data_IF_617796260344
#
_entry.id   IF_617796260344
#
_cell.length_a   1.000
_cell.length_b   1.000
_cell.length_c   1.000
_cell.angle_alpha   90.00
_cell.angle_beta   90.00
_cell.angle_gamma   90.00
#
_symmetry.space_group_name_H-M   'P 1'
#
loop_
_entity.id
_entity.type
_entity.pdbx_description
1 polymer ?
#
# COMPACT_ATOMS: atom_id res chain seq x y z
N UNK A 1 13.22 15.76 -34.79
CA UNK A 1 13.22 15.77 -33.46
C UNK A 1 12.32 16.36 -33.21
N UNK A 2 10.83 15.75 -32.58
CA UNK A 2 9.78 16.47 -32.03
C UNK A 2 10.01 16.01 -30.35
N UNK A 3 10.32 17.99 -30.04
CA UNK A 3 10.18 17.66 -28.54
C UNK A 3 8.86 16.95 -28.02
N UNK A 4 9.61 15.98 -27.54
CA UNK A 4 8.07 15.08 -26.60
C UNK A 4 7.59 16.35 -25.85
N UNK A 5 6.33 16.21 -25.99
CA UNK A 5 5.95 17.14 -24.95
C UNK A 5 5.73 16.13 -24.02
N UNK A 6 6.37 17.15 -22.53
CA UNK A 6 6.17 16.97 -21.23
C UNK A 6 5.05 16.04 -20.99
N UNK A 7 4.83 14.71 -20.91
CA UNK A 7 3.81 14.42 -19.81
C UNK A 7 4.10 14.65 -18.52
N UNK A 8 2.69 15.42 -18.12
CA UNK A 8 2.35 15.65 -16.28
C UNK A 8 1.12 15.30 -15.93
N UNK A 9 1.40 14.96 -14.50
CA UNK A 9 0.70 14.29 -13.91
C UNK A 9 -0.78 14.90 -13.82
N UNK A 10 -1.88 14.34 -14.11
CA UNK A 10 -3.45 14.76 -14.13
C UNK A 10 -4.18 14.27 -12.99
N UNK A 11 -4.97 15.56 -12.47
CA UNK A 11 -5.87 15.02 -11.05
C UNK A 11 -7.22 15.06 -11.82
N UNK A 12 -8.11 14.53 -11.12
CA UNK A 12 -9.45 15.01 -11.91
C UNK A 12 -10.77 14.62 -10.34
N UNK A 13 -11.41 16.03 -10.18
CA UNK A 13 -12.44 15.48 -9.73
C UNK A 13 -13.32 14.56 -10.12
N UNK A 14 -14.18 13.89 -8.64
CA UNK A 14 -15.08 13.12 -8.91
C UNK A 14 -16.35 12.74 -8.16
N UNK A 15 -17.64 12.52 -8.62
CA UNK A 15 -18.79 12.38 -7.90
C UNK A 15 -18.41 11.29 -7.05
N UNK A 16 -18.12 11.07 -5.76
CA UNK A 16 -17.63 10.05 -4.84
C UNK A 16 -19.17 9.62 -4.24
N UNK A 17 -18.92 8.25 -4.48
CA UNK A 17 -20.25 7.47 -3.49
C UNK A 17 -19.10 7.16 -2.30
N UNK A 18 -19.83 7.56 -1.39
CA UNK A 18 -18.95 7.94 0.00
C UNK A 18 -19.92 7.67 0.77
N UNK A 19 -19.64 6.69 2.42
CA UNK A 19 -21.06 7.06 3.32
C UNK A 19 -21.69 8.61 4.13
N UNK A 20 -22.67 8.25 4.62
CA UNK A 20 -23.37 9.13 5.35
C UNK A 20 -22.21 9.57 6.93
N UNK A 21 -22.08 10.59 7.16
CA UNK A 21 -21.36 10.84 8.53
C UNK A 21 -21.01 10.21 9.41
N UNK A 22 -22.57 9.28 10.14
CA UNK A 22 -22.72 8.75 10.79
C UNK A 22 -22.46 7.42 10.96
N UNK A 23 -21.81 7.18 9.60
CA UNK A 23 -21.74 5.13 8.88
C UNK A 23 -19.99 5.31 8.40
N UNK A 24 -19.26 6.70 8.62
CA UNK A 24 -18.47 6.47 8.22
C UNK A 24 -16.84 5.47 9.17
N UNK A 25 -17.45 5.81 10.02
CA UNK A 25 -16.55 4.79 11.33
C UNK A 25 -16.72 3.48 11.28
N UNK A 26 -17.91 3.11 10.91
CA UNK A 26 -18.23 1.89 10.74
C UNK A 26 -18.47 1.42 9.52
N UNK A 27 -18.06 1.96 8.36
CA UNK A 27 -17.77 1.65 6.78
C UNK A 27 -16.40 1.87 7.21
N UNK A 28 -15.56 2.00 7.18
CA UNK A 28 -14.23 2.64 7.30
C UNK A 28 -13.30 1.13 7.61
N UNK A 29 -12.59 0.55 6.62
CA UNK A 29 -12.18 -0.73 6.55
C UNK A 29 -10.95 -0.86 6.06
N UNK A 30 -9.82 -1.62 6.89
CA UNK A 30 -8.76 -1.95 6.39
C UNK A 30 -8.43 -2.29 4.80
N UNK A 31 -7.17 -2.16 4.08
CA UNK A 31 -7.09 -2.66 2.64
C UNK A 31 -7.77 -4.41 2.70
N UNK A 32 -8.14 -4.90 1.83
CA UNK A 32 -8.12 -6.38 1.51
C UNK A 32 -7.26 -7.34 2.11
N UNK A 33 -6.00 -6.93 1.62
CA UNK A 33 -4.67 -7.73 1.81
C UNK A 33 -3.71 -7.13 3.07
N UNK A 34 -4.27 -7.03 3.89
CA UNK A 34 -4.31 -6.71 5.03
C UNK A 34 -4.56 -7.80 6.01
N UNK A 35 -5.59 -8.26 6.24
CA UNK A 35 -6.03 -9.18 6.99
C UNK A 35 -6.64 -10.46 5.99
N UNK A 36 -5.83 -11.84 6.97
CA UNK A 36 -6.95 -12.90 6.02
C UNK A 36 -8.35 -13.54 5.85
N UNK A 37 -9.06 -14.36 5.43
CA UNK A 37 -10.48 -14.43 5.22
C UNK A 37 -10.87 -14.11 6.66
N UNK A 38 -10.30 -15.17 7.52
CA UNK A 38 -11.06 -15.68 8.99
C UNK A 38 -10.91 -14.65 10.32
N UNK A 39 -9.77 -13.58 9.79
CA UNK A 39 -9.33 -12.60 10.72
C UNK A 39 -10.51 -11.18 10.32
N UNK A 40 -10.71 -11.22 9.08
CA UNK A 40 -11.77 -10.17 8.17
C UNK A 40 -13.05 -10.63 9.11
N UNK A 41 -13.40 -11.83 9.29
CA UNK A 41 -14.65 -12.40 9.63
C UNK A 41 -15.12 -11.83 11.12
N UNK A 42 -13.88 -12.16 12.16
CA UNK A 42 -13.41 -11.89 13.50
C UNK A 42 -14.06 -10.08 13.08
N UNK A 43 -13.30 -9.47 12.65
CA UNK A 43 -13.49 -7.92 12.47
C UNK A 43 -14.98 -7.53 11.91
N UNK A 44 -15.30 -8.09 11.05
CA UNK A 44 -16.66 -7.45 11.17
C UNK A 44 -18.19 -7.91 11.92
N UNK A 45 -17.77 -8.58 13.41
CA UNK A 45 -18.56 -9.54 14.24
C UNK A 45 -19.88 -8.34 15.03
N UNK A 46 -20.42 -8.17 14.42
CA UNK A 46 -21.71 -6.96 14.98
C UNK A 46 -21.35 -5.68 14.66
N UNK A 47 -20.82 -5.71 13.59
CA UNK A 47 -20.69 -4.18 12.63
C UNK A 47 -20.91 -4.94 10.96
N UNK A 48 -22.22 -4.91 10.61
CA UNK A 48 -22.74 -5.22 9.22
C UNK A 48 -22.60 -3.93 8.01
N UNK A 49 -21.78 -3.18 8.29
CA UNK A 49 -21.48 -1.86 7.77
C UNK A 49 -20.54 -1.89 7.34
N UNK A 50 -19.58 -2.84 7.76
CA UNK A 50 -17.92 -2.50 7.55
C UNK A 50 -17.65 -2.79 6.26
N UNK A 51 -16.61 -2.24 5.17
CA UNK A 51 -16.76 -2.15 3.98
C UNK A 51 -16.08 -3.49 4.03
N UNK A 52 -15.67 -4.24 4.70
CA UNK A 52 -14.67 -5.37 4.03
C UNK A 52 -15.65 -6.55 3.62
N UNK A 53 -17.55 -5.85 4.15
CA UNK A 53 -18.24 -7.17 3.09
C UNK A 53 -18.37 -6.24 1.75
N UNK A 54 -17.79 -5.70 1.33
CA UNK A 54 -17.41 -5.41 -0.11
C UNK A 54 -15.96 -6.14 -0.33
N UNK A 55 -14.85 -5.33 0.27
CA UNK A 55 -13.32 -5.18 -0.67
C UNK A 55 -13.33 -7.35 -0.13
N UNK A 56 -13.67 -8.10 0.67
CA UNK A 56 -13.47 -9.53 0.77
C UNK A 56 -15.08 -10.61 1.66
N UNK A 57 -15.87 -10.18 0.54
CA UNK A 57 -17.12 -10.84 0.13
C UNK A 57 -17.17 -12.18 0.35
N UNK A 58 -16.21 -12.99 0.38
CA UNK A 58 -15.73 -14.04 0.53
C UNK A 58 -16.45 -14.61 2.54
N UNK A 59 -16.38 -13.35 2.85
CA UNK A 59 -17.02 -13.63 4.80
C UNK A 59 -18.20 -13.96 4.85
N UNK A 60 -18.65 -13.22 3.78
CA UNK A 60 -20.46 -13.59 3.97
C UNK A 60 -20.49 -15.04 3.19
N UNK A 61 -19.78 -15.76 2.78
CA UNK A 61 -20.06 -17.11 2.31
C UNK A 61 -19.96 -18.05 2.54
N UNK A 62 -20.06 -19.19 2.50
CA UNK A 62 -19.67 -20.18 3.00
C UNK A 62 -17.72 -20.15 3.38
N UNK A 63 -17.29 -20.54 4.54
CA UNK A 63 -15.91 -20.81 4.65
C UNK A 63 -15.06 -21.93 3.88
N UNK A 64 -15.73 -22.74 3.08
CA UNK A 64 -15.44 -23.71 2.41
C UNK A 64 -15.07 -23.49 0.85
N UNK A 65 -15.52 -22.19 0.42
CA UNK A 65 -15.58 -21.41 -0.82
C UNK A 65 -14.43 -20.95 -0.91
N UNK A 66 -13.69 -21.10 -2.41
CA UNK A 66 -12.44 -20.29 -2.55
C UNK A 66 -12.39 -18.86 -2.26
N UNK A 67 -12.20 -18.19 -1.60
CA UNK A 67 -11.80 -16.45 -2.16
C UNK A 67 -12.12 -16.08 -3.45
N UNK A 68 -11.51 -16.65 -4.66
CA UNK A 68 -11.21 -16.69 -6.17
C UNK A 68 -13.01 -16.92 -6.63
N UNK A 69 -13.82 -17.81 -6.29
CA UNK A 69 -14.88 -18.67 -6.70
C UNK A 69 -15.79 -16.63 -7.61
N UNK A 70 -16.25 -17.04 -8.14
CA UNK A 70 -17.35 -16.02 -8.82
C UNK A 70 -18.12 -16.01 -8.21
N UNK A 71 -19.02 -16.33 -7.42
CA UNK A 71 -19.79 -15.83 -6.39
C UNK A 71 -19.42 -14.96 -5.24
N UNK A 72 -17.85 -14.71 -4.83
CA UNK A 72 -17.78 -13.59 -3.72
C UNK A 72 -17.79 -12.77 -4.60
N UNK A 73 -17.32 -12.12 -5.74
CA UNK A 73 -17.48 -11.18 -6.69
C UNK A 73 -18.68 -10.65 -7.22
N UNK A 74 -19.77 -11.16 -7.62
CA UNK A 74 -21.12 -11.08 -7.52
C UNK A 74 -21.43 -10.90 -5.90
N UNK A 75 -21.24 -11.55 -5.17
CA UNK A 75 -21.49 -11.02 -3.34
C UNK A 75 -21.23 -9.70 -3.39
N UNK A 76 -20.05 -9.05 -3.92
CA UNK A 76 -19.28 -8.03 -3.35
C UNK A 76 -20.13 -6.70 -4.47
N UNK A 77 -20.33 -7.18 -5.60
CA UNK A 77 -21.46 -5.81 -6.23
C UNK A 77 -22.82 -5.97 -5.73
N UNK A 78 -23.25 -7.03 -5.10
CA UNK A 78 -24.81 -7.07 -4.37
C UNK A 78 -24.31 -6.01 -3.03
N UNK A 79 -23.45 -6.51 -1.92
CA UNK A 79 -23.17 -5.58 -1.00
C UNK A 79 -22.78 -4.16 -1.09
N UNK A 80 -22.00 -4.11 -2.01
CA UNK A 80 -21.94 -2.48 -2.33
C UNK A 80 -23.86 -2.00 -3.27
N UNK A 81 -24.37 -2.56 -3.75
CA UNK A 81 -25.46 -2.18 -4.46
C UNK A 81 -26.49 -2.37 -3.29
N UNK A 82 -26.52 -2.82 -2.28
CA UNK A 82 -27.25 -2.73 -0.79
C UNK A 82 -26.61 -1.60 -0.52
N UNK A 83 -25.65 -1.36 0.07
CA UNK A 83 -25.46 -0.25 1.09
C UNK A 83 -25.81 1.10 0.38
N UNK A 84 -25.67 1.20 -1.20
CA UNK A 84 -26.30 2.72 -1.73
C UNK A 84 -27.84 2.72 -1.33
N UNK A 85 -28.67 1.10 -1.53
CA UNK A 85 -30.08 1.33 -1.74
C UNK A 85 -30.13 1.36 -0.06
N UNK A 86 -29.84 1.45 0.44
CA UNK A 86 -30.11 1.44 2.28
C UNK A 86 -29.60 2.83 2.83
N UNK A 87 -29.16 3.75 2.14
CA UNK A 87 -28.50 4.51 2.07
C UNK A 87 -27.54 4.90 2.84
N UNK A 88 -26.73 3.49 3.24
CA UNK A 88 -25.37 3.77 3.96
C UNK A 88 -24.82 4.85 3.45
N UNK A 89 -24.51 4.40 1.48
CA UNK A 89 -23.73 5.63 1.18
C UNK A 89 -24.58 6.37 0.29
N UNK A 90 -23.93 7.23 0.05
CA UNK A 90 -24.45 8.36 -0.76
C UNK A 90 -24.09 8.79 -1.88
N UNK A 91 -24.03 9.55 -3.35
CA UNK A 91 -23.20 9.72 -4.16
C UNK A 91 -23.46 11.26 -4.25
N UNK A 92 -22.16 11.75 -4.38
CA UNK A 92 -22.15 13.63 -4.31
C UNK A 92 -22.57 13.38 -5.91
N UNK A 93 -23.04 14.67 -5.99
CA UNK A 93 -23.93 15.46 -7.01
C UNK A 93 -23.21 15.67 -8.04
N UNK A 94 -22.18 16.83 -7.45
CA UNK A 94 -21.07 17.22 -8.64
C UNK A 94 -19.85 16.91 -7.87
N UNK A 95 -18.92 16.62 -9.18
CA UNK A 95 -17.64 16.43 -9.31
C UNK A 95 -17.07 17.05 -7.55
N UNK A 96 -16.34 16.31 -6.79
CA UNK A 96 -15.43 17.52 -6.05
C UNK A 96 -13.78 16.49 -6.20
N UNK A 97 -12.73 17.39 -4.96
CA UNK A 97 -12.05 17.08 -4.46
C UNK A 97 -11.88 16.63 -2.90
N UNK A 98 -11.22 15.91 -2.45
CA UNK A 98 -11.39 15.53 -1.03
C UNK A 98 -10.15 15.72 -0.51
N UNK A 99 -9.58 16.24 1.13
CA UNK A 99 -8.65 16.17 1.59
C UNK A 99 -8.85 14.89 2.47
N UNK A 100 -7.91 13.85 2.95
CA UNK A 100 -7.77 13.02 3.38
C UNK A 100 -7.08 12.85 4.61
N UNK A 101 -6.81 12.98 5.93
CA UNK A 101 -6.12 13.18 6.75
C UNK A 101 -6.12 12.31 7.62
N UNK A 102 -4.53 11.38 7.84
CA UNK A 102 -4.37 10.50 8.89
C UNK A 102 -3.55 10.67 10.16
N UNK A 103 -4.00 10.44 11.26
CA UNK A 103 -3.04 10.84 12.12
C UNK A 103 -2.53 9.57 13.13
N UNK A 104 -1.27 9.23 13.21
CA UNK A 104 -0.91 8.27 13.73
C UNK A 104 0.25 8.06 14.85
N UNK A 105 -0.18 8.11 16.16
CA UNK A 105 1.18 8.34 16.93
C UNK A 105 1.17 10.22 17.10
N UNK A 106 0.96 10.88 16.62
CA UNK A 106 0.71 12.15 16.75
C UNK A 106 1.51 12.77 15.28
N UNK A 107 1.89 11.83 14.49
CA UNK A 107 2.24 12.60 13.29
C UNK A 107 0.70 12.25 12.23
N UNK A 108 0.64 13.16 11.78
CA UNK A 108 -0.34 13.70 10.26
C UNK A 108 0.37 13.33 9.31
N UNK A 109 -0.42 12.98 8.17
CA UNK A 109 -0.39 12.95 6.97
C UNK A 109 -1.48 13.44 6.24
N UNK A 110 -1.71 14.53 4.94
CA UNK A 110 -2.91 14.67 4.74
C UNK A 110 -2.46 14.79 2.92
N UNK A 111 -3.61 13.72 2.60
CA UNK A 111 -3.54 13.65 0.78
C UNK A 111 -4.86 14.10 0.71
N UNK A 112 -4.61 14.51 -0.94
CA UNK A 112 -5.78 15.38 -1.46
C UNK A 112 -6.22 13.49 -2.76
N UNK A 113 -7.48 13.65 -2.08
CA UNK A 113 -8.20 12.02 -3.10
C UNK A 113 -9.14 12.81 -4.06
N UNK A 114 -8.47 12.27 -5.05
CA UNK A 114 -9.08 12.42 -7.05
C UNK A 114 -8.96 11.44 -7.73
N UNK A 115 -9.13 11.38 -8.86
CA UNK A 115 -8.86 10.37 -9.75
C UNK A 115 -8.11 10.68 -10.87
N UNK A 116 -6.85 9.56 -11.03
CA UNK A 116 -5.66 9.49 -12.07
C UNK A 116 -5.94 9.16 -13.27
N UNK A 117 -5.43 8.95 -13.96
CA UNK A 117 -5.66 8.53 -15.74
C UNK A 117 -5.14 7.20 -15.48
N UNK A 118 -5.25 6.19 -15.90
CA UNK A 118 -5.06 5.13 -16.71
C UNK A 118 -4.41 5.19 -17.89
N UNK A 119 -3.83 6.11 -18.42
CA UNK A 119 -2.81 6.47 -19.59
C UNK A 119 -2.11 6.45 -18.83
N UNK A 120 -1.76 7.68 -17.60
CA UNK A 120 -0.62 7.97 -16.95
C UNK A 120 0.04 6.45 -16.20
N UNK A 121 -0.79 5.81 -16.04
CA UNK A 121 -0.30 4.42 -15.28
C UNK A 121 0.63 3.67 -16.21
N UNK A 122 -0.35 3.79 -17.67
CA UNK A 122 0.84 2.60 -18.80
C UNK A 122 1.87 3.39 -19.48
N UNK A 123 1.30 4.57 -19.80
CA UNK A 123 3.27 5.50 -19.81
C UNK A 123 4.25 5.68 -18.77
N UNK A 124 4.46 5.65 -17.43
CA UNK A 124 5.15 5.44 -16.26
C UNK A 124 5.06 6.93 -16.11
N UNK A 125 4.35 7.57 -16.15
CA UNK A 125 4.02 9.03 -15.40
C UNK A 125 3.41 9.02 -14.46
N UNK A 126 3.30 7.88 -14.03
CA UNK A 126 2.64 6.82 -12.48
C UNK A 126 3.95 5.92 -12.13
N UNK A 127 4.70 6.05 -11.71
CA UNK A 127 5.97 5.35 -11.58
C UNK A 127 5.65 4.18 -10.47
N UNK A 128 6.35 3.03 -10.92
CA UNK A 128 6.41 1.89 -10.26
C UNK A 128 7.85 1.29 -9.65
N UNK A 129 7.62 0.77 -8.57
CA UNK A 129 8.78 0.14 -7.91
C UNK A 129 8.76 -1.37 -7.26
N UNK A 130 7.06 -1.81 -8.01
CA UNK A 130 7.14 -3.37 -7.11
C UNK A 130 6.74 -3.90 -8.48
N UNK A 131 6.57 -5.85 -8.88
CA UNK A 131 6.38 -6.04 -9.71
C UNK A 131 4.59 -6.37 -9.13
N UNK A 132 3.47 -6.93 -9.82
CA UNK A 132 2.27 -7.44 -9.58
C UNK A 132 2.43 -8.61 -9.70
N UNK A 133 1.58 -9.37 -8.79
CA UNK A 133 1.36 -11.02 -9.05
C UNK A 133 0.17 -10.95 -9.72
N UNK A 134 0.28 -11.99 -10.71
CA UNK A 134 -1.02 -12.03 -11.82
C UNK A 134 -2.26 -12.87 -11.34
N UNK A 135 -1.87 -13.42 -10.28
CA UNK A 135 -3.02 -14.12 -9.32
C UNK A 135 -3.79 -13.05 -8.88
N UNK A 136 -3.41 -11.79 -7.79
CA UNK A 136 -3.69 -10.52 -7.66
C UNK A 136 -4.15 -9.86 -7.99
N UNK A 137 -3.78 -10.08 -9.32
CA UNK A 137 -4.29 -8.84 -10.43
C UNK A 137 -5.73 -9.23 -11.13
N UNK A 138 -5.46 -10.82 -11.60
CA UNK A 138 -6.61 -11.04 -11.64
C UNK A 138 -7.98 -11.17 -10.90
N UNK A 139 -7.60 -11.42 -9.62
CA UNK A 139 -8.52 -10.98 -8.63
C UNK A 139 -9.26 -9.95 -8.39
N UNK A 140 -8.60 -8.91 -8.40
CA UNK A 140 -9.02 -7.38 -8.05
C UNK A 140 -9.87 -6.76 -9.61
N UNK A 141 -9.14 -7.97 -10.70
CA UNK A 141 -10.08 -7.08 -12.32
C UNK A 141 -11.40 -7.80 -12.03
N UNK A 142 -11.44 -8.53 -11.47
CA UNK A 142 -13.09 -9.43 -11.21
C UNK A 142 -13.33 -8.59 -10.31
N UNK A 143 -13.12 -8.47 -8.96
CA UNK A 143 -13.60 -7.60 -7.80
C UNK A 143 -14.30 -5.97 -8.91
N UNK A 144 -13.33 -5.15 -9.46
CA UNK A 144 -13.58 -3.93 -9.80
C UNK A 144 -14.40 -4.00 -11.21
N UNK A 145 -14.49 -4.70 -12.17
CA UNK A 145 -15.12 -4.98 -13.06
C UNK A 145 -16.55 -5.35 -12.94
N UNK A 146 -16.94 -6.60 -11.69
CA UNK A 146 -17.92 -6.64 -10.94
C UNK A 146 -18.52 -5.57 -10.02
N UNK A 147 -17.74 -5.06 -9.58
CA UNK A 147 -18.68 -3.90 -8.42
C UNK A 147 -18.71 -2.81 -9.59
N UNK A 148 -18.19 -2.16 -10.32
CA UNK A 148 -18.28 -1.45 -11.69
C UNK A 148 -17.67 0.07 -11.06
N UNK A 149 -17.06 0.08 -10.02
CA UNK A 149 -16.46 0.46 -9.35
C UNK A 149 -14.86 0.43 -8.67
N UNK A 150 -14.13 1.57 -8.56
CA UNK A 150 -13.17 1.33 -7.80
C UNK A 150 -13.11 1.70 -6.28
N UNK A 151 -13.33 0.43 -5.60
CA UNK A 151 -13.62 0.56 -3.88
C UNK A 151 -12.38 0.82 -2.57
N UNK A 152 -11.52 0.76 -3.06
CA UNK A 152 -10.25 1.09 -2.70
C UNK A 152 -9.80 1.87 -2.90
N UNK A 153 -8.98 3.34 -2.29
CA UNK A 153 -7.63 4.42 -3.23
C UNK A 153 -6.77 3.83 -3.30
N UNK A 154 -5.96 4.19 -4.12
CA UNK A 154 -4.69 4.40 -4.06
C UNK A 154 -3.66 4.76 -3.84
N UNK A 155 -2.54 4.38 -3.43
CA UNK A 155 -1.64 5.53 -2.90
C UNK A 155 -0.73 5.81 -3.35
N UNK A 156 -0.81 6.77 -3.90
CA UNK A 156 0.53 7.57 -4.55
C UNK A 156 0.82 8.71 -3.70
N UNK A 157 2.15 9.15 -3.94
CA UNK A 157 2.82 10.40 -3.70
C UNK A 157 3.80 11.16 -4.75
N UNK A 158 4.29 12.12 -4.37
CA UNK A 158 4.53 13.17 -5.49
C UNK A 158 5.60 14.10 -4.44
N UNK A 159 7.00 14.42 -5.54
CA UNK A 159 8.00 15.31 -4.86
C UNK A 159 6.96 16.65 -4.39
N UNK A 160 7.12 17.00 -3.01
CA UNK A 160 6.51 17.85 -2.48
C UNK A 160 6.78 19.43 -3.24
N UNK A 161 5.45 19.53 -3.62
CA UNK A 161 5.10 21.53 -3.93
C UNK A 161 4.23 22.13 -2.81
N UNK A 162 5.21 22.98 -2.27
CA UNK A 162 4.55 23.96 -1.57
C UNK A 162 3.60 24.47 -1.26
N UNK A 163 3.10 24.93 -2.38
CA UNK A 163 1.96 25.60 -2.87
C UNK A 163 0.48 24.48 -2.87
N UNK A 164 0.48 23.37 -2.58
CA UNK A 164 -0.25 22.22 -2.52
C UNK A 164 -0.54 22.42 -0.84
N UNK A 165 0.98 21.73 -0.67
CA UNK A 165 0.72 22.04 1.52
C UNK A 165 0.24 23.12 1.75
N UNK A 166 0.49 24.65 1.42
CA UNK A 166 -0.04 25.42 1.87
C UNK A 166 -1.66 25.92 1.46
N UNK A 167 -2.27 25.25 0.42
CA UNK A 167 -3.59 24.81 0.27
C UNK A 167 -4.35 23.91 1.04
N UNK A 168 -3.58 22.85 1.23
CA UNK A 168 -3.90 21.86 1.83
C UNK A 168 -4.13 22.52 3.74
N UNK A 169 -3.51 22.86 3.77
CA UNK A 169 -3.28 23.52 5.30
C UNK A 169 -4.77 24.42 5.67
N UNK A 170 -4.08 25.19 5.02
CA UNK A 170 -5.60 26.70 5.12
C UNK A 170 -6.74 25.89 4.88
N UNK A 171 -7.46 25.45 3.96
CA UNK A 171 -8.27 24.60 3.24
C UNK A 171 -8.98 24.11 4.82
N UNK A 172 -8.27 22.81 5.37
CA UNK A 172 -8.86 22.71 6.88
C UNK A 172 -8.76 23.18 7.91
N UNK A 173 -8.17 24.55 7.96
CA UNK A 173 -8.06 25.94 8.94
C UNK A 173 -9.74 26.16 8.87
N UNK A 174 -9.89 26.71 7.46
CA UNK A 174 -11.16 27.01 7.45
C UNK A 174 -12.41 26.48 6.78
N UNK A 175 -12.69 24.93 7.13
CA UNK A 175 -13.42 24.76 6.46
C UNK A 175 -13.98 23.70 7.46
N UNK A 176 -15.38 23.65 7.70
CA UNK A 176 -15.34 21.55 8.79
C UNK A 176 -14.86 20.67 8.00
N UNK A 177 -14.69 19.64 8.68
CA UNK A 177 -14.72 18.38 8.01
C UNK A 177 -15.91 17.51 7.62
N UNK A 178 -15.92 16.64 6.60
CA UNK A 178 -16.74 15.59 6.13
C UNK A 178 -16.96 14.61 7.38
N UNK A 179 -16.01 14.15 7.65
CA UNK A 179 -15.50 12.99 8.73
C UNK A 179 -14.42 13.29 9.41
N UNK A 180 -14.97 13.21 11.06
CA UNK A 180 -13.76 13.01 12.24
C UNK A 180 -14.02 11.53 12.79
N UNK A 181 -13.49 10.88 13.19
CA UNK A 181 -13.30 9.98 13.93
C UNK A 181 -12.06 8.93 14.00
N UNK A 182 -11.80 8.05 15.01
CA UNK A 182 -10.91 7.34 15.56
C UNK A 182 -10.76 6.08 15.22
N UNK A 183 -10.24 5.09 14.24
CA UNK A 183 -10.38 3.81 14.01
C UNK A 183 -9.91 2.87 15.49
N UNK A 184 -10.41 1.76 15.79
CA UNK A 184 -9.86 1.06 16.74
C UNK A 184 -8.40 0.71 16.82
N UNK A 185 -7.51 0.26 15.44
CA UNK A 185 -5.82 0.85 15.69
C UNK A 185 -5.68 1.94 16.78
N UNK A 186 -6.30 2.79 17.06
CA UNK A 186 -5.76 4.33 17.23
C UNK A 186 -5.71 5.53 16.18
N UNK A 187 -5.55 4.70 14.95
CA UNK A 187 -5.60 6.23 13.70
C UNK A 187 -6.55 6.96 13.80
N UNK A 188 -6.75 8.71 14.15
CA UNK A 188 -7.49 9.00 13.96
C UNK A 188 -7.44 9.55 12.47
N UNK A 189 -8.39 9.53 11.30
CA UNK A 189 -9.09 9.74 10.05
C UNK A 189 -10.05 11.22 10.46
N UNK A 190 -9.74 12.35 9.33
CA UNK A 190 -10.77 13.59 9.03
C UNK A 190 -10.64 13.28 7.97
N UNK A 191 -11.47 14.27 7.43
CA UNK A 191 -11.48 13.96 5.86
C UNK A 191 -12.33 15.74 5.33
N UNK A 192 -12.15 15.96 4.46
CA UNK A 192 -13.01 17.64 3.69
C UNK A 192 -12.85 17.14 2.25
N UNK A 193 -13.99 18.09 2.34
CA UNK A 193 -14.73 18.46 0.55
C UNK A 193 -14.16 19.45 0.27
N UNK A 194 -13.71 19.56 -1.01
CA UNK A 194 -13.30 20.71 -2.08
C UNK A 194 -13.99 20.69 -3.22
N UNK A 195 -14.89 21.50 -2.86
CA UNK A 195 -15.96 21.57 -3.83
C UNK A 195 -16.51 23.04 -4.83
N UNK A 196 -15.52 23.89 -4.26
CA UNK A 196 -15.48 24.93 -4.99
C UNK A 196 -14.55 24.84 -6.03
N UNK A 197 -15.57 25.26 -7.47
CA UNK A 197 -14.78 25.15 -9.05
C UNK A 197 -13.28 25.89 -9.17
N UNK A 198 -13.29 27.24 -8.79
CA UNK A 198 -12.12 27.95 -9.17
C UNK A 198 -10.59 27.41 -8.09
N UNK A 199 -11.43 26.67 -6.89
CA UNK A 199 -10.26 26.22 -6.11
C UNK A 199 -9.71 24.52 -6.54
N UNK A 200 -10.59 23.75 -7.10
CA UNK A 200 -10.40 22.66 -7.90
C UNK A 200 -9.64 22.91 -9.40
N UNK A 201 -10.09 24.28 -9.87
CA UNK A 201 -9.40 24.40 -11.10
C UNK A 201 -7.54 24.61 -10.82
N UNK A 202 -7.82 25.55 -9.58
CA UNK A 202 -6.36 25.93 -9.11
C UNK A 202 -5.38 24.72 -8.66
N UNK A 203 -6.05 23.98 -8.00
CA UNK A 203 -5.25 22.94 -7.44
C UNK A 203 -5.20 21.59 -8.73
N UNK A 204 -6.17 21.33 -9.82
CA UNK A 204 -5.60 20.46 -10.98
C UNK A 204 -4.37 21.58 -11.72
N UNK A 205 -4.48 22.64 -11.96
CA UNK A 205 -3.59 23.58 -12.31
C UNK A 205 -1.98 23.10 -11.71
N UNK A 206 -2.28 23.56 -10.15
CA UNK A 206 -1.12 23.27 -9.98
C UNK A 206 -0.50 21.82 -10.19
N UNK A 207 -1.27 20.43 -9.87
CA UNK A 207 -0.95 19.49 -10.70
C UNK A 207 -0.01 18.90 -11.74
N UNK A 208 -0.31 20.01 -13.00
CA UNK A 208 0.17 19.79 -14.33
C UNK A 208 1.70 19.86 -14.32
N UNK A 209 2.18 20.57 -12.98
CA UNK A 209 3.31 21.12 -12.88
C UNK A 209 4.40 19.93 -12.40
N UNK A 210 3.44 18.74 -11.94
CA UNK A 210 4.27 17.86 -11.09
C UNK A 210 4.78 16.73 -11.89
N UNK A 211 5.93 16.37 -12.22
CA UNK A 211 6.68 15.84 -13.93
C UNK A 211 6.06 14.17 -13.44
N UNK A 212 5.41 14.13 -12.43
CA UNK A 212 5.61 12.43 -12.24
C UNK A 212 4.43 11.96 -10.28
N UNK A 213 3.78 11.08 -10.61
CA UNK A 213 3.26 10.56 -9.37
C UNK A 213 4.02 9.22 -9.28
N UNK A 214 4.02 9.03 -8.03
CA UNK A 214 4.86 7.29 -7.76
C UNK A 214 3.88 6.60 -7.02
N UNK A 215 3.79 5.07 -6.87
CA UNK A 215 2.42 4.33 -6.34
C UNK A 215 3.38 4.01 -4.74
N UNK A 216 3.21 4.39 -3.91
CA UNK A 216 3.48 4.10 -2.54
C UNK A 216 2.95 2.80 -1.98
N UNK A 217 1.60 2.38 -2.38
CA UNK A 217 0.84 1.34 -1.58
C UNK A 217 -0.21 1.31 -2.77
N UNK A 218 -0.30 -0.13 -2.99
CA UNK A 218 -1.60 -0.72 -4.32
C UNK A 218 -1.47 -0.93 -5.81
N UNK A 219 0.28 -1.19 -5.49
CA UNK A 219 0.37 -1.76 -7.42
C UNK A 219 -0.79 -2.57 -7.97
N UNK A 220 -1.34 -3.80 -7.32
CA UNK A 220 -2.24 -4.74 -7.51
C UNK A 220 -3.62 -3.66 -7.95
N UNK A 221 -3.99 -3.00 -6.91
CA UNK A 221 -5.30 -1.95 -7.88
C UNK A 221 -5.28 -1.16 -8.62
N UNK A 222 -3.63 -0.51 -8.45
CA UNK A 222 -3.48 0.43 -9.97
C UNK A 222 -3.66 -0.16 -11.36
N UNK A 223 -2.81 -1.85 -10.85
CA UNK A 223 -2.57 -2.32 -13.00
C UNK A 223 -4.19 -2.68 -12.97
N UNK A 224 -4.91 -3.11 -11.58
CA UNK A 224 -6.29 -3.87 -12.06
C UNK A 224 -7.15 -2.95 -12.73
N UNK A 225 -7.09 -1.25 -12.05
CA UNK A 225 -8.03 -0.56 -12.36
C UNK A 225 -7.83 -0.21 -14.24
N UNK A 226 -5.87 -0.18 -14.38
CA UNK A 226 -5.93 0.53 -15.60
C UNK A 226 -6.41 -0.54 -16.67
N UNK A 227 -6.38 -1.94 -16.37
CA UNK A 227 -6.62 -3.07 -17.05
C UNK A 227 -7.96 -3.66 -17.10
N UNK A 228 -8.89 -2.90 -16.12
CA UNK A 228 -10.52 -2.83 -16.79
C UNK A 228 -11.04 -1.69 -17.51
N UNK A 229 -10.35 -0.06 -17.65
CA UNK A 229 -10.41 1.18 -18.07
C UNK A 229 -10.11 0.31 -19.67
N UNK A 230 -9.12 -0.24 -19.88
CA UNK A 230 -8.68 -0.74 -21.02
C UNK A 230 -9.73 -1.84 -21.59
N UNK A 231 -9.91 -2.47 -20.81
CA UNK A 231 -11.44 -3.74 -21.36
C UNK A 231 -12.41 -2.89 -21.89
N UNK A 232 -12.75 -1.74 -21.12
CA UNK A 232 -13.77 -1.06 -20.93
C UNK A 232 -14.13 -0.31 -22.79
N UNK A 233 -12.75 0.45 -22.70
CA UNK A 233 -12.44 0.97 -24.54
C UNK A 233 -12.63 0.06 -25.01
N UNK A 234 -11.97 -1.40 -25.32
CA UNK A 234 -12.88 -2.54 -26.10
C UNK A 234 -13.93 -2.45 -26.19
N UNK A 235 -14.89 -2.52 -24.96
CA UNK A 235 -16.41 -3.05 -25.55
C UNK A 235 -17.13 -1.59 -25.61
N UNK A 236 -16.16 0.05 -25.90
CA UNK A 236 -16.52 0.98 -26.07
C UNK A 236 -15.39 1.55 -27.10
N UNK A 237 -15.59 1.39 -28.69
CA UNK A 237 -14.97 1.98 -29.23
C UNK A 237 -14.73 3.20 -29.98
N UNK A 238 -15.90 3.96 -29.47
CA UNK A 238 -16.35 5.26 -29.60
C UNK A 238 -16.20 6.36 -28.54
N UNK A 239 -15.30 5.66 -26.90
CA UNK A 239 -15.29 6.36 -25.92
C UNK A 239 -14.03 7.53 -26.20
N UNK A 240 -14.16 8.89 -25.71
CA UNK A 240 -13.62 10.00 -26.17
C UNK A 240 -12.77 10.46 -24.98
N UNK A 241 -12.36 9.25 -23.63
CA UNK A 241 -11.41 9.90 -22.90
C UNK A 241 -11.83 10.25 -21.85
N UNK A 242 -12.86 10.81 -21.95
CA UNK A 242 -13.24 11.58 -20.69
C UNK A 242 -14.51 10.68 -19.73
N UNK A 243 -14.71 9.29 -20.21
CA UNK A 243 -15.39 8.36 -19.34
C UNK A 243 -14.84 7.50 -18.03
N UNK A 244 -15.57 7.77 -16.74
CA UNK A 244 -14.86 7.37 -15.19
C UNK A 244 -13.79 5.94 -15.50
N UNK A 245 -14.38 5.11 -16.35
CA UNK A 245 -13.84 4.25 -16.58
C UNK A 245 -11.95 4.15 -17.14
N UNK A 246 -11.75 5.42 -17.62
CA UNK A 246 -10.16 6.08 -17.88
C UNK A 246 -9.96 6.28 -16.59
N UNK A 247 -10.52 6.82 -15.26
CA UNK A 247 -9.67 6.86 -14.36
C UNK A 247 -9.45 6.15 -13.58
N UNK A 248 -8.93 6.17 -12.17
CA UNK A 248 -8.86 5.60 -11.08
C UNK A 248 -8.63 6.15 -9.30
N UNK A 249 -9.55 5.94 -8.99
CA UNK A 249 -9.23 6.47 -7.15
C UNK A 249 -8.25 6.50 -6.84
N UNK A 250 -7.25 7.53 -6.40
CA UNK A 250 -6.34 7.88 -5.73
C UNK A 250 -6.53 8.94 -4.47
N UNK A 251 -5.04 8.24 -3.68
CA UNK A 251 -5.02 9.61 -2.21
C UNK A 251 -3.16 9.84 -2.69
N UNK A 252 -2.96 11.29 -2.92
CA UNK A 252 -1.86 11.88 -3.43
C UNK A 252 -1.60 12.31 -2.06
N UNK A 253 -0.06 11.91 -1.34
CA UNK A 253 0.66 12.39 -0.40
C UNK A 253 1.82 13.24 -0.96
N UNK A 254 2.11 14.35 -0.07
CA UNK A 254 3.83 14.82 -0.42
C UNK A 254 4.30 13.96 0.34
N UNK A 255 5.59 13.36 -0.40
CA UNK A 255 6.59 12.90 0.15
C UNK A 255 7.12 12.65 1.61
N UNK A 256 7.77 14.12 1.78
CA UNK A 256 7.89 14.27 2.93
C UNK A 256 6.99 14.14 3.90
N UNK A 257 5.66 13.96 3.96
CA UNK A 257 4.51 13.42 4.78
C UNK A 257 4.50 11.94 4.84
N UNK A 258 5.18 11.17 4.16
CA UNK A 258 5.15 9.49 3.97
C UNK A 258 6.13 9.26 5.53
N UNK A 259 6.05 8.11 5.65
CA UNK A 259 6.27 6.80 6.71
C UNK A 259 6.65 5.64 5.80
N UNK A 260 7.71 5.14 5.71
CA UNK A 260 8.10 4.03 5.44
C UNK A 260 8.13 2.98 7.08
N UNK A 261 8.09 1.87 7.28
CA UNK A 261 8.66 0.72 8.30
C UNK A 261 8.98 0.11 7.91
N UNK A 262 10.07 -0.67 8.45
CA UNK A 262 10.19 -1.94 8.22
C UNK A 262 9.78 -2.99 7.84
N UNK A 263 10.38 -3.66 6.86
CA UNK A 263 9.14 -4.80 6.84
C UNK A 263 10.39 -6.16 7.21
N UNK A 264 9.99 -6.82 8.27
CA UNK A 264 11.03 -8.01 8.54
C UNK A 264 10.65 -9.34 8.11
N UNK A 265 11.56 -10.50 8.27
CA UNK A 265 11.04 -11.49 7.41
C UNK A 265 12.02 -12.61 8.51
N UNK A 266 11.05 -13.65 8.40
CA UNK A 266 10.85 -14.77 9.45
C UNK A 266 11.29 -16.13 8.62
N UNK A 267 12.17 -16.71 8.84
CA UNK A 267 12.31 -18.35 8.53
C UNK A 267 12.11 -19.64 9.11
N UNK A 268 11.53 -20.80 7.96
CA UNK A 268 11.40 -21.57 9.03
C UNK A 268 12.29 -22.65 9.67
N UNK A 269 13.54 -22.65 8.86
CA UNK A 269 14.20 -23.69 8.78
C UNK A 269 15.80 -22.41 8.40
N UNK A 270 17.04 -23.43 9.08
CA UNK A 270 18.24 -23.38 8.18
C UNK A 270 19.05 -23.75 7.07
N UNK A 271 18.43 -23.91 6.71
CA UNK A 271 18.51 -25.03 5.28
C UNK A 271 19.41 -26.51 5.43
N UNK A 272 19.25 -27.06 6.62
CA UNK A 272 19.84 -28.12 7.59
C UNK A 272 21.13 -27.88 8.09
N UNK A 273 21.49 -27.06 8.33
CA UNK A 273 22.40 -25.86 9.00
C UNK A 273 22.55 -26.05 10.74
N UNK A 274 23.27 -26.44 11.39
CA UNK A 274 23.18 -26.41 12.57
C UNK A 274 23.56 -24.71 12.76
N UNK A 275 23.29 -24.41 14.42
CA UNK A 275 23.23 -22.96 14.59
C UNK A 275 24.21 -22.50 14.43
N UNK A 276 25.65 -22.89 15.00
CA UNK A 276 26.89 -22.57 14.67
C UNK A 276 27.24 -22.69 13.26
N UNK A 277 27.16 -23.47 12.55
CA UNK A 277 27.07 -23.51 10.87
C UNK A 277 26.44 -22.13 10.37
N UNK A 278 25.81 -21.77 10.59
CA UNK A 278 24.58 -20.44 9.96
C UNK A 278 25.12 -19.84 10.72
N UNK A 279 25.54 -19.58 11.82
CA UNK A 279 26.49 -18.56 12.20
C UNK A 279 28.15 -18.22 11.76
N UNK A 280 28.42 -19.35 11.50
CA UNK A 280 29.87 -19.67 10.72
C UNK A 280 29.82 -19.02 9.46
N UNK A 281 29.01 -19.20 8.73
CA UNK A 281 28.28 -19.04 7.04
C UNK A 281 28.36 -17.56 6.90
N UNK A 282 27.27 -16.89 8.00
CA UNK A 282 26.61 -15.18 7.98
C UNK A 282 27.93 -14.32 7.62
N UNK A 283 29.17 -15.03 8.87
CA UNK A 283 30.26 -14.27 8.61
C UNK A 283 31.06 -14.34 7.77
N UNK A 284 30.84 -14.89 6.57
CA UNK A 284 31.08 -14.15 5.39
C UNK A 284 31.13 -13.15 4.49
N UNK A 285 29.63 -12.91 5.46
CA UNK A 285 29.18 -11.40 4.91
C UNK A 285 28.60 -10.50 5.83
N UNK A 286 28.49 -10.71 6.57
CA UNK A 286 28.63 -10.29 8.25
C UNK A 286 29.15 -9.82 9.17
N UNK A 287 29.84 -8.83 9.49
CA UNK A 287 29.77 -8.99 11.22
C UNK A 287 29.05 -9.41 11.89
N UNK A 288 29.34 -9.84 13.25
CA UNK A 288 28.08 -10.91 13.96
C UNK A 288 28.44 -10.70 15.19
N UNK A 289 27.86 -10.01 16.00
CA UNK A 289 27.87 -9.40 17.45
C UNK A 289 26.47 -9.86 18.13
N UNK A 290 26.86 -10.40 19.61
CA UNK A 290 25.63 -10.62 20.20
C UNK A 290 25.16 -9.60 20.98
N UNK A 291 23.31 -8.82 20.64
CA UNK A 291 23.26 -7.75 20.74
C UNK A 291 23.22 -7.39 22.25
N UNK A 292 23.30 -6.01 22.72
CA UNK A 292 23.48 -5.85 24.03
C UNK A 292 22.16 -5.20 24.38
N UNK A 293 21.24 -4.88 23.49
CA UNK A 293 19.97 -4.54 24.03
C UNK A 293 19.08 -5.49 22.99
N UNK A 294 17.45 -6.06 24.02
CA UNK A 294 16.78 -7.26 23.40
C UNK A 294 15.29 -5.97 23.50
N UNK A 295 14.53 -6.12 22.88
CA UNK A 295 14.69 -6.71 21.36
C UNK A 295 16.09 -5.69 20.62
N UNK A 296 16.33 -5.96 19.64
CA UNK A 296 17.30 -5.33 18.84
C UNK A 296 17.00 -4.67 17.58
N UNK A 297 16.48 -3.28 17.54
CA UNK A 297 16.36 -2.52 16.06
C UNK A 297 16.85 -1.91 16.08
N UNK A 298 17.49 -2.18 14.15
CA UNK A 298 18.79 -1.10 13.81
C UNK A 298 18.31 -0.12 13.79
N UNK A 299 18.86 1.19 13.82
CA UNK A 299 18.79 2.15 14.30
C UNK A 299 19.77 2.85 13.08
N UNK A 300 20.60 2.36 11.85
CA UNK A 300 21.53 3.22 10.84
C UNK A 300 20.98 1.53 9.70
N UNK A 301 21.49 2.06 8.51
CA UNK A 301 21.47 1.51 6.89
C UNK A 301 22.31 0.51 7.15
N UNK A 302 22.41 -0.91 6.54
CA UNK A 302 23.83 -1.58 6.48
C UNK A 302 23.78 -2.23 7.73
N UNK A 303 22.71 -2.22 8.74
CA UNK A 303 22.60 -3.10 9.78
C UNK A 303 21.12 -4.13 10.31
N UNK A 304 21.59 -4.82 10.42
CA UNK A 304 20.42 -6.02 10.94
C UNK A 304 19.92 -6.75 12.28
N UNK A 305 18.89 -6.69 12.69
CA UNK A 305 18.70 -7.55 13.87
C UNK A 305 18.45 -9.23 13.31
N UNK A 306 19.18 -9.95 14.07
CA UNK A 306 18.78 -11.17 13.99
C UNK A 306 18.43 -11.75 15.60
N UNK A 307 17.22 -12.37 15.36
CA UNK A 307 16.67 -13.33 16.36
C UNK A 307 16.90 -14.57 15.98
N UNK A 308 17.79 -15.52 16.88
CA UNK A 308 17.94 -17.53 16.99
C UNK A 308 17.74 -17.39 18.33
N UNK A 309 17.13 -19.09 18.75
CA UNK A 309 17.78 -19.65 19.63
C UNK A 309 17.89 -18.47 21.21
N UNK A 310 16.39 -17.68 21.16
CA UNK A 310 16.04 -16.63 22.38
C UNK A 310 17.32 -15.47 22.61
N UNK A 311 17.76 -15.65 21.21
CA UNK A 311 19.30 -14.42 21.28
C UNK A 311 19.09 -13.50 20.27
N UNK A 312 19.70 -11.99 20.27
CA UNK A 312 19.27 -11.11 19.51
C UNK A 312 20.79 -10.97 18.92
N UNK A 313 21.10 -10.92 17.71
CA UNK A 313 22.35 -10.54 17.47
C UNK A 313 22.69 -9.28 16.43
N UNK A 314 23.29 -7.96 16.23
CA UNK A 314 23.48 -7.11 15.31
C UNK A 314 24.18 -7.61 14.41
N UNK A 315 23.88 -7.80 13.10
CA UNK A 315 24.38 -7.63 11.84
C UNK A 315 25.32 -6.41 11.28
N UNK A 316 26.32 -6.64 10.98
CA UNK A 316 26.88 -5.04 10.11
C UNK A 316 27.31 -5.59 9.28
N UNK A 317 27.01 -5.29 7.56
CA UNK A 317 27.22 -5.77 6.04
C UNK A 317 28.47 -5.73 5.99
N UNK A 318 29.54 -6.30 5.58
CA UNK A 318 30.88 -6.07 4.94
C UNK A 318 30.98 -4.94 3.93
N UNK A 319 31.36 -3.74 3.55
CA UNK A 319 31.84 -3.21 2.41
C UNK A 319 31.86 -3.50 1.36
N UNK A 320 32.71 -4.79 1.35
CA UNK A 320 33.22 -5.18 0.29
C UNK A 320 32.30 -6.46 -0.26
N UNK A 321 30.99 -6.34 0.54
CA UNK A 321 30.29 -7.57 -0.38
C UNK A 321 29.17 -6.91 -0.77
N UNK A 322 28.63 -6.07 -1.06
CA UNK A 322 27.80 -5.14 -1.73
C UNK A 322 28.34 -3.64 -2.77
N UNK A 323 27.28 -3.55 -3.73
CA UNK A 323 27.65 -1.88 -4.36
C UNK A 323 27.02 -1.41 -3.89
N UNK A 324 27.41 0.07 -3.47
CA UNK A 324 26.78 1.18 -2.29
C UNK A 324 26.15 2.23 -3.58
N UNK A 325 26.49 2.28 -4.97
CA UNK A 325 26.18 2.85 -5.86
C UNK A 325 25.11 2.02 -6.72
N UNK A 326 24.96 0.81 -6.38
CA UNK A 326 23.53 0.18 -7.21
C UNK A 326 22.49 0.24 -6.33
N UNK A 327 21.40 1.30 -6.93
CA UNK A 327 20.52 1.50 -6.14
C UNK A 327 19.67 0.30 -5.98
N UNK A 328 19.54 -0.80 -6.40
CA UNK A 328 18.17 -1.77 -5.92
C UNK A 328 19.65 -2.66 -5.23
N UNK A 329 20.64 -3.36 -5.72
CA UNK A 329 21.29 -4.15 -4.65
C UNK A 329 22.27 -3.24 -3.27
N UNK A 330 22.45 -2.35 -3.23
CA UNK A 330 22.98 -1.43 -2.05
C UNK A 330 21.34 -1.29 -0.93
N UNK A 331 19.95 -1.46 -1.57
CA UNK A 331 19.25 -1.83 -0.30
C UNK A 331 19.25 -2.67 0.77
N UNK A 332 18.81 -2.25 1.74
CA UNK A 332 19.11 -3.48 3.25
C UNK A 332 18.44 -4.74 2.61
N UNK A 333 17.16 -4.54 1.90
CA UNK A 333 16.52 -5.73 1.41
C UNK A 333 16.90 -6.40 0.87
N UNK A 334 17.61 -5.82 -0.19
CA UNK A 334 18.43 -6.75 -1.52
C UNK A 334 19.72 -7.34 -0.41
N UNK A 335 20.90 -6.71 0.42
CA UNK A 335 21.98 -7.12 0.64
C UNK A 335 21.38 -8.39 1.73
N UNK A 336 20.53 -8.26 2.41
CA UNK A 336 19.68 -9.76 3.12
C UNK A 336 19.00 -10.62 2.26
N UNK A 337 18.77 -10.55 1.17
CA UNK A 337 18.30 -10.96 0.52
C UNK A 337 19.00 -12.32 -0.49
N UNK A 338 20.41 -10.90 -0.78
CA UNK A 338 21.54 -11.80 -2.07
C UNK A 338 22.48 -12.77 -0.83
N UNK A 339 22.54 -12.34 -0.24
CA UNK A 339 23.94 -12.63 0.85
C UNK A 339 23.53 -14.07 1.89
N UNK A 340 22.28 -13.65 2.49
CA UNK A 340 21.51 -14.20 3.98
C UNK A 340 20.93 -15.37 3.09
N UNK A 341 19.57 -15.15 2.40
CA UNK A 341 18.26 -15.41 2.84
C UNK A 341 18.78 -16.57 1.10
N UNK A 342 19.50 -16.18 -0.23
CA UNK A 342 20.05 -16.74 -1.88
C UNK A 342 21.43 -17.50 -1.02
N UNK A 343 22.15 -17.21 -0.55
CA UNK A 343 23.46 -17.98 -0.58
C UNK A 343 24.14 -18.95 0.39
N UNK A 344 22.83 -18.59 2.06
CA UNK A 344 23.19 -19.22 2.73
C UNK A 344 22.15 -20.51 3.25
N UNK A 345 20.78 -19.79 2.96
CA UNK A 345 19.45 -20.98 3.18
C UNK A 345 18.80 -21.19 1.72
N UNK A 346 19.54 -20.91 0.82
CA UNK A 346 19.15 -21.37 -0.58
C UNK A 346 17.30 -20.76 -0.68
N UNK A 347 17.18 -19.81 -0.24
CA UNK A 347 15.79 -19.35 -0.56
C UNK A 347 16.29 -18.31 -1.90
N UNK A 348 15.48 -18.28 -2.97
CA UNK A 348 15.96 -17.63 -4.26
C UNK A 348 15.04 -16.79 -4.26
N UNK A 349 13.64 -17.35 -4.19
CA UNK A 349 12.70 -16.12 -4.88
C UNK A 349 11.37 -16.24 -3.49
N UNK A 350 11.79 -15.02 -2.26
CA UNK A 350 10.90 -14.72 -1.18
C UNK A 350 9.75 -14.93 -1.40
N UNK A 351 9.23 -14.91 -3.05
CA UNK A 351 7.89 -14.71 -3.69
C UNK A 351 7.26 -16.02 -3.78
N UNK A 352 7.91 -16.56 -3.85
CA UNK A 352 7.27 -18.24 -3.82
C UNK A 352 7.76 -19.42 -2.88
N UNK A 353 8.41 -19.09 -2.42
CA UNK A 353 9.17 -20.03 -1.52
C UNK A 353 8.65 -20.21 0.06
N UNK A 354 7.85 -20.99 0.45
CA UNK A 354 7.49 -21.36 1.62
C UNK A 354 8.09 -20.61 2.39
N UNK A 355 9.45 -21.01 3.14
CA UNK A 355 10.36 -21.03 4.04
C UNK A 355 10.77 -20.10 4.57
N UNK A 356 10.44 -18.84 4.00
CA UNK A 356 9.90 -17.10 4.27
C UNK A 356 9.13 -16.73 4.42
N UNK A 357 8.54 -16.04 5.65
CA UNK A 357 7.26 -14.99 5.64
C UNK A 357 8.16 -13.85 6.31
N UNK A 358 6.78 -12.37 5.82
CA UNK A 358 7.20 -11.33 6.43
C UNK A 358 6.17 -10.71 7.35
N UNK A 359 7.17 -9.63 8.08
CA UNK A 359 5.93 -9.55 9.18
C UNK A 359 6.40 -7.66 8.91
N UNK A 360 4.97 -7.10 8.89
CA UNK A 360 4.94 -5.80 8.82
C UNK A 360 5.87 -5.06 10.16
N UNK A 361 6.78 -4.09 10.12
CA UNK A 361 6.99 -2.93 11.36
C UNK A 361 6.05 -2.76 12.57
N UNK A 362 4.54 -2.50 12.01
CA UNK A 362 3.53 -1.72 12.72
C UNK A 362 3.49 -3.25 13.99
N UNK A 363 3.71 -4.53 13.49
CA UNK A 363 3.46 -5.82 14.35
C UNK A 363 4.47 -5.87 16.00
N UNK A 364 5.57 -4.89 15.90
CA UNK A 364 6.74 -4.84 16.83
C UNK A 364 7.65 -5.66 16.68
N UNK A 365 8.86 -6.02 17.55
CA UNK A 365 9.89 -7.05 17.39
C UNK A 365 8.85 -7.73 18.14
N UNK A 366 8.93 -7.63 18.97
CA UNK A 366 8.35 -9.22 19.62
C UNK A 366 7.38 -9.88 18.91
N UNK A 367 7.05 -9.33 18.07
CA UNK A 367 6.18 -10.35 17.37
C UNK A 367 7.29 -11.55 16.61
N UNK A 368 8.81 -10.93 16.46
CA UNK A 368 9.77 -11.57 16.02
C UNK A 368 9.82 -12.58 16.69
N UNK A 369 10.44 -12.42 18.20
CA UNK A 369 10.33 -13.12 18.83
C UNK A 369 9.32 -14.48 19.62
N UNK A 370 7.81 -14.04 19.53
CA UNK A 370 7.07 -14.99 19.31
C UNK A 370 7.22 -16.17 18.46
N UNK A 371 7.11 -15.63 16.98
CA UNK A 371 6.75 -16.32 16.14
C UNK A 371 8.19 -17.24 16.19
N UNK A 372 9.39 -17.04 16.59
CA UNK A 372 10.71 -17.87 16.86
C UNK A 372 10.72 -19.07 17.86
N UNK A 373 9.79 -18.36 18.68
CA UNK A 373 9.91 -18.74 20.61
C UNK A 373 8.19 -20.13 20.10
N UNK A 374 7.60 -20.19 19.54
CA UNK A 374 6.54 -20.61 18.89
C UNK A 374 6.89 -21.92 18.31
N UNK A 375 8.21 -21.92 17.64
CA UNK A 375 8.63 -23.22 17.34
C UNK A 375 8.11 -22.77 15.57
N UNK A 376 7.35 -21.98 15.32
CA UNK A 376 6.74 -21.56 13.98
C UNK A 376 8.11 -21.67 12.71
N UNK A 377 8.54 -20.31 13.33
CA UNK A 377 10.09 -20.06 12.58
C UNK A 377 11.69 -20.61 13.35
N UNK A 378 12.88 -20.54 12.90
CA UNK A 378 13.87 -21.15 13.37
C UNK A 378 14.87 -19.74 13.69
N UNK A 379 14.46 -18.75 12.86
CA UNK A 379 14.78 -17.48 12.93
C UNK A 379 14.14 -16.08 12.52
N UNK A 380 14.71 -14.78 13.04
CA UNK A 380 13.84 -13.89 12.50
C UNK A 380 14.76 -12.91 12.59
N UNK A 381 14.76 -11.68 11.13
CA UNK A 381 15.49 -10.85 11.09
C UNK A 381 14.89 -9.50 10.86
N UNK A 382 15.23 -8.53 11.67
CA UNK A 382 14.87 -7.01 11.86
C UNK A 382 15.57 -6.11 10.68
N UNK A 383 14.94 -5.48 9.82
CA UNK A 383 15.55 -4.34 9.06
C UNK A 383 15.37 -2.98 9.63
N UNK A 384 16.53 -2.24 9.05
CA UNK A 384 16.00 -0.73 9.13
C UNK A 384 14.85 -0.15 7.76
N UNK A 385 14.46 0.50 8.25
CA UNK A 385 13.55 0.79 7.07
C UNK A 385 14.47 1.43 5.95
N UNK A 386 13.81 1.21 4.48
CA UNK A 386 13.59 1.74 2.87
C UNK A 386 13.36 3.02 3.17
N UNK A 387 14.34 4.06 2.37
CA UNK A 387 13.68 5.31 2.64
C UNK A 387 12.85 6.08 1.45
N UNK A 388 11.97 6.97 1.67
CA UNK A 388 11.43 7.90 0.74
C UNK A 388 12.42 7.99 -0.79
N UNK A 389 13.30 8.36 -0.77
CA UNK A 389 14.39 8.78 -1.33
C UNK A 389 14.90 7.59 -2.09
N UNK A 390 14.82 6.63 -1.33
CA UNK A 390 14.98 5.22 -2.07
C UNK A 390 13.97 4.69 -3.03
N UNK A 391 13.12 4.95 -2.09
CA UNK A 391 11.76 4.31 -3.26
C UNK A 391 11.59 5.30 -4.78
N UNK A 392 11.61 6.61 -4.54
CA UNK A 392 11.93 7.58 -5.58
C UNK A 392 12.63 7.24 -6.57
N UNK A 393 13.79 7.58 -5.96
CA UNK A 393 15.24 7.23 -7.03
C UNK A 393 14.90 6.05 -7.92
N UNK A 394 14.76 5.00 -7.46
CA UNK A 394 14.78 2.96 -8.05
C UNK A 394 13.48 3.64 -9.16
N UNK A 395 12.27 4.01 -8.78
CA UNK A 395 11.09 4.31 -9.39
C UNK A 395 11.34 5.40 -10.83
N UNK A 396 12.15 6.53 -10.67
CA UNK A 396 12.86 7.27 -11.44
C UNK A 396 13.87 6.35 -12.26
N UNK A 397 14.80 5.63 -12.30
CA UNK A 397 15.45 4.68 -12.60
C UNK A 397 15.04 3.90 -13.57
N UNK A 398 13.24 2.98 -13.45
CA UNK A 398 12.26 2.42 -13.89
C UNK A 398 13.10 0.88 -13.34
N UNK A 399 13.47 1.30 -12.19
CA UNK A 399 14.21 -0.14 -11.62
C UNK A 399 12.86 -0.47 -10.54
N UNK A 400 12.58 -1.87 -10.02
CA UNK A 400 12.33 -2.76 -9.17
C UNK A 400 12.87 -2.97 -7.84
N UNK A 401 12.01 -2.67 -6.89
CA UNK A 401 12.95 -3.40 -5.35
C UNK A 401 12.41 -4.84 -5.41
N UNK A 402 12.89 -5.67 -4.51
CA UNK A 402 12.98 -7.07 -3.96
C UNK A 402 11.17 -6.92 -3.60
N UNK A 403 10.65 -8.29 -3.01
CA UNK A 403 9.40 -7.47 -2.79
C UNK A 403 9.02 -7.56 -1.43
N UNK A 404 8.26 -7.30 -0.76
CA UNK A 404 7.85 -6.71 0.26
C UNK A 404 9.02 -5.72 0.92
N UNK A 405 9.54 -4.76 0.10
CA UNK A 405 10.64 -3.25 0.66
C UNK A 405 10.03 -2.36 1.24
N UNK A 406 8.64 -1.84 1.00
CA UNK A 406 8.10 -0.60 1.69
C UNK A 406 6.88 -1.25 2.40
N UNK A 407 6.47 -0.69 3.32
CA UNK A 407 5.73 -0.82 4.44
C UNK A 407 5.00 0.33 4.83
N UNK A 408 4.35 1.03 4.57
CA UNK A 408 3.73 2.33 4.37
C UNK A 408 3.01 2.23 5.70
N UNK A 409 2.56 3.26 6.71
CA UNK A 409 1.93 3.53 7.87
C UNK A 409 1.60 5.02 7.59
N UNK A 410 0.30 5.14 8.54
CA UNK A 410 -0.72 4.30 8.45
C UNK A 410 -1.90 4.23 7.39
N UNK A 411 -2.55 2.65 7.11
CA UNK A 411 -3.25 2.34 5.85
C UNK A 411 -4.26 3.12 5.61
N UNK A 412 -4.60 3.58 4.16
CA UNK A 412 -5.56 3.73 3.80
C UNK A 412 -6.80 3.18 4.23
N UNK A 413 -7.90 4.17 4.66
CA UNK A 413 -9.43 2.97 4.68
C UNK A 413 -9.86 2.66 3.84
N UNK A 414 -10.56 1.79 2.66
CA UNK A 414 -11.44 1.35 1.98
C UNK A 414 -13.15 1.90 2.63
N UNK A 415 -14.07 2.10 1.95
CA UNK A 415 -15.15 2.42 2.05
C UNK A 415 -15.11 3.93 2.11
N UNK A 416 -14.51 4.84 2.08
CA UNK A 416 -14.60 6.29 2.72
C UNK A 416 -14.83 6.64 1.44
N UNK A 417 -14.43 6.47 0.41
CA UNK A 417 -14.52 6.99 -1.19
C UNK A 417 -14.34 5.58 -1.80
N UNK A 418 -15.34 6.20 -2.87
CA UNK A 418 -15.79 4.57 -3.86
C UNK A 418 -16.10 5.82 -5.24
N UNK A 419 -15.20 5.26 -6.32
CA UNK A 419 -15.23 5.94 -7.36
C UNK A 419 -16.15 5.15 -8.69
N UNK A 420 -17.34 5.50 -8.97
CA UNK A 420 -18.05 4.75 -9.79
C UNK A 420 -17.31 4.63 -11.61
N UNK A 421 -17.57 3.97 -11.97
CA UNK A 421 -16.82 3.05 -13.12
C UNK A 421 -18.06 3.58 -14.72
N UNK A 422 -19.13 4.14 -14.37
CA UNK A 422 -20.42 4.86 -15.31
C UNK A 422 -20.25 6.60 -15.30
#
# INVERSE_FOLDING_TARGET
MCKGERKLAKIRPFRAIRPVEEKAAQVAALPYDVLNSEEAREVVKGNPYSFLHVDKAEIDLDPALSPYDDRVYEKAGENLKQFIREEVFIQDEEPALYIYELTMQGRAQSGLVVCTSIDEYDDDTIKKHERTRHEKELDRIRHVDVCDANTGPIFLTYRTKDEVKRFISSWKEEHAPIYTFTAEDGVEHVAWKVADESVIVTLVNAFEDIPNLYIADGHHRSASAAKVGLMRREQNPNYTGEEEFNFFLSVLFPHDELSIWDYNRVVKDLNGLSEEQFLKQITQYFYVEEANVSPYKPNEPKTFGMYINEKWYKLTVKEETFDANDLVKGLDVSILQDHLLSQVLEIHDPRSDSRVDFVGGIRGLEELERLVNSGAYKAAFSLYPTSMEDLLAIADAGEVMPPKSTWFEPKLRSGLFVHSLK
#
